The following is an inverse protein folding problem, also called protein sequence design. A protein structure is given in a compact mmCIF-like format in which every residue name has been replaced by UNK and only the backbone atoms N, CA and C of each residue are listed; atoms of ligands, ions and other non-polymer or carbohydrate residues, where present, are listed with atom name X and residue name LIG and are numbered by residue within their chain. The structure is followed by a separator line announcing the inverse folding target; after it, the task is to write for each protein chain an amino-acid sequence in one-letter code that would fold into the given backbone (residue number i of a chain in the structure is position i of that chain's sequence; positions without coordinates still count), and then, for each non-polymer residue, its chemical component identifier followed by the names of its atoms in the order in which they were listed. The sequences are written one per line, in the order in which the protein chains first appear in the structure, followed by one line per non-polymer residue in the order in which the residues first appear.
data_IF_102090324487
#
_entry.id   IF_102090324487
#
_cell.length_a   1.000
_cell.length_b   1.000
_cell.length_c   1.000
_cell.angle_alpha   90.00
_cell.angle_beta   90.00
_cell.angle_gamma   90.00
#
_symmetry.space_group_name_H-M   'P 1'
#
loop_
_entity.id
_entity.type
_entity.pdbx_description
1 polymer ?
#
# COMPACT_ATOMS: atom_id res chain seq x y z
N UNK A 1 10.05 -55.39 14.94
CA UNK A 1 8.59 -55.51 13.92
C UNK A 1 7.48 -53.99 14.68
N UNK A 2 6.95 -54.56 16.14
CA UNK A 2 6.79 -53.88 16.61
C UNK A 2 6.70 -52.23 17.19
N UNK A 3 7.97 -52.13 17.21
CA UNK A 3 8.37 -50.77 17.51
C UNK A 3 8.69 -49.81 16.29
N UNK A 4 8.98 -50.43 15.03
CA UNK A 4 8.93 -50.30 13.86
C UNK A 4 7.96 -49.36 13.13
N UNK A 5 6.97 -50.45 13.52
CA UNK A 5 5.29 -50.16 13.40
C UNK A 5 5.22 -48.93 13.86
N UNK A 6 4.89 -48.79 14.72
CA UNK A 6 4.91 -48.13 15.67
C UNK A 6 5.29 -46.43 15.20
N UNK A 7 6.42 -46.44 14.92
CA UNK A 7 6.62 -44.95 14.67
C UNK A 7 6.52 -44.91 13.28
N UNK A 8 6.34 -45.74 12.03
CA UNK A 8 5.60 -46.04 11.21
C UNK A 8 4.53 -44.71 11.48
N UNK A 9 3.07 -45.52 12.48
CA UNK A 9 2.16 -45.04 12.35
C UNK A 9 2.29 -43.96 12.55
N UNK A 10 3.24 -43.36 13.76
CA UNK A 10 3.14 -41.60 14.48
C UNK A 10 3.80 -40.75 13.35
N UNK A 11 4.83 -41.47 12.40
CA UNK A 11 4.90 -40.35 11.19
C UNK A 11 3.86 -39.84 10.43
N UNK A 12 2.62 -41.39 9.92
CA UNK A 12 1.79 -40.86 8.89
C UNK A 12 0.57 -40.63 9.85
N UNK A 13 0.52 -40.42 11.10
CA UNK A 13 -0.40 -39.60 11.75
C UNK A 13 -0.52 -38.20 11.93
N UNK A 14 1.10 -37.99 12.34
CA UNK A 14 1.35 -36.07 11.88
C UNK A 14 1.62 -35.75 11.06
N UNK A 15 1.92 -36.40 9.57
CA UNK A 15 1.84 -36.06 8.41
C UNK A 15 0.40 -35.83 7.62
N UNK A 16 -0.90 -37.04 8.05
CA UNK A 16 -1.92 -36.70 7.98
C UNK A 16 -2.84 -35.46 8.28
N UNK A 17 -2.38 -35.11 9.78
CA UNK A 17 -2.60 -34.32 10.38
C UNK A 17 -2.50 -32.67 10.06
N UNK A 18 -0.52 -32.79 9.72
CA UNK A 18 -0.16 -31.47 8.87
C UNK A 18 -0.50 -30.88 7.84
N UNK A 19 -1.53 -31.77 7.04
CA UNK A 19 -1.51 -31.47 5.88
C UNK A 19 -3.57 -31.70 5.44
N UNK A 20 -3.90 -31.29 6.75
CA UNK A 20 -5.44 -31.06 6.67
C UNK A 20 -5.72 -29.72 5.62
N UNK A 21 -6.32 -29.47 4.44
CA UNK A 21 -6.62 -28.88 4.14
C UNK A 21 -7.89 -27.70 4.29
N UNK A 22 -8.73 -29.06 5.17
CA UNK A 22 -9.84 -28.29 5.84
C UNK A 22 -9.30 -27.39 7.44
N UNK A 23 -8.15 -27.45 7.77
CA UNK A 23 -8.06 -26.79 8.97
C UNK A 23 -7.50 -25.44 8.39
N UNK A 24 -7.17 -24.72 7.25
CA UNK A 24 -7.24 -23.12 6.72
C UNK A 24 -7.79 -22.04 7.75
N UNK A 25 -7.74 -21.31 7.82
CA UNK A 25 -8.24 -20.17 8.34
C UNK A 25 -9.03 -19.79 7.27
N UNK A 26 -9.96 -19.08 6.80
CA UNK A 26 -10.56 -17.90 6.38
C UNK A 26 -9.76 -16.97 5.38
N UNK A 27 -8.74 -16.81 6.18
CA UNK A 27 -7.85 -15.73 5.54
C UNK A 27 -6.28 -16.51 5.12
N UNK A 28 -6.09 -17.31 5.01
CA UNK A 28 -5.02 -18.60 4.78
C UNK A 28 -5.68 -19.25 3.38
N UNK A 29 -6.94 -18.91 3.00
CA UNK A 29 -8.04 -19.35 1.93
C UNK A 29 -7.54 -18.35 1.09
N UNK A 30 -8.19 -17.27 1.72
CA UNK A 30 -8.11 -15.74 0.87
C UNK A 30 -6.57 -15.22 -0.03
N UNK A 31 -5.65 -15.68 1.25
CA UNK A 31 -4.26 -15.34 0.87
C UNK A 31 -4.14 -15.94 -0.75
N UNK A 32 -3.92 -17.67 0.09
CA UNK A 32 -3.67 -18.55 -1.19
C UNK A 32 -4.31 -18.31 -2.48
N UNK A 33 -5.38 -18.19 -2.65
CA UNK A 33 -6.23 -17.56 -3.95
C UNK A 33 -5.64 -16.81 -4.44
N UNK A 34 -5.32 -15.53 -3.86
CA UNK A 34 -4.99 -14.35 -4.07
C UNK A 34 -3.90 -14.36 -4.87
N UNK A 35 -2.53 -15.14 -4.02
CA UNK A 35 -1.01 -15.23 -4.31
C UNK A 35 -0.73 -16.26 -6.08
N UNK A 36 -1.77 -17.30 -6.07
CA UNK A 36 -1.67 -17.74 -6.89
C UNK A 36 -3.01 -17.65 -8.02
N UNK A 37 -3.73 -16.64 -8.18
CA UNK A 37 -4.23 -16.20 -9.09
C UNK A 37 -3.91 -15.90 -10.41
N UNK A 38 -4.44 -16.28 -11.64
CA UNK A 38 -3.95 -16.03 -12.74
C UNK A 38 -4.95 -15.17 -13.45
N UNK A 39 -4.12 -13.89 -13.80
CA UNK A 39 -5.34 -12.59 -14.30
C UNK A 39 -5.83 -12.89 -16.14
N UNK A 40 -6.89 -12.82 -16.11
CA UNK A 40 -7.85 -13.31 -17.17
C UNK A 40 -7.25 -13.10 -18.31
N UNK A 41 -6.58 -11.58 -18.69
CA UNK A 41 -6.05 -10.86 -19.78
C UNK A 41 -4.54 -10.97 -20.03
N UNK A 42 -3.65 -11.94 -18.82
CA UNK A 42 -2.86 -12.02 -19.20
C UNK A 42 -2.25 -12.76 -20.47
N UNK A 43 -1.42 -11.77 -21.03
CA UNK A 43 -0.91 -12.42 -22.33
C UNK A 43 0.53 -13.13 -22.32
N UNK A 44 0.71 -14.17 -23.10
CA UNK A 44 1.94 -14.59 -22.69
C UNK A 44 3.18 -13.54 -24.13
N UNK A 45 2.75 -13.21 -24.67
CA UNK A 45 3.40 -12.29 -26.13
C UNK A 45 4.29 -11.18 -25.46
N UNK A 46 5.80 -11.99 -24.75
CA UNK A 46 7.01 -11.40 -25.33
C UNK A 46 7.52 -11.79 -26.61
N UNK A 47 8.22 -10.11 -27.15
CA UNK A 47 8.70 -10.70 -28.75
C UNK A 47 10.18 -11.39 -27.97
N UNK A 48 10.56 -11.13 -26.88
CA UNK A 48 11.54 -11.55 -26.17
C UNK A 48 11.27 -13.17 -25.27
N UNK A 49 12.18 -13.86 -25.57
CA UNK A 49 11.79 -15.00 -24.44
C UNK A 49 12.96 -15.09 -23.83
N UNK A 50 12.98 -15.56 -22.43
CA UNK A 50 14.43 -15.55 -21.52
C UNK A 50 15.36 -16.77 -21.53
N UNK A 51 16.65 -16.34 -21.86
CA UNK A 51 17.85 -17.40 -22.37
C UNK A 51 17.73 -17.90 -20.75
N UNK A 52 17.43 -18.21 -19.47
CA UNK A 52 17.49 -19.12 -19.02
C UNK A 52 16.24 -20.31 -18.98
N UNK A 53 16.60 -21.41 -18.64
CA UNK A 53 15.41 -22.22 -18.90
C UNK A 53 14.02 -22.45 -17.39
N UNK A 54 15.01 -21.69 -16.57
CA UNK A 54 14.40 -21.43 -15.26
C UNK A 54 12.82 -20.39 -15.50
N UNK A 55 13.00 -19.32 -16.46
CA UNK A 55 12.42 -18.34 -16.40
C UNK A 55 11.20 -19.00 -18.27
N UNK A 56 11.40 -19.91 -19.01
CA UNK A 56 10.43 -21.16 -19.44
C UNK A 56 9.45 -21.28 -19.07
N UNK A 57 9.33 -21.36 -17.51
CA UNK A 57 7.84 -21.59 -16.82
C UNK A 57 6.67 -20.95 -17.11
N UNK A 58 5.43 -21.33 -16.51
CA UNK A 58 4.49 -20.40 -16.48
C UNK A 58 4.55 -19.17 -14.85
N UNK A 59 5.17 -18.59 -15.70
CA UNK A 59 5.49 -17.19 -14.28
C UNK A 59 3.90 -16.32 -14.30
N UNK A 60 2.94 -16.64 -14.20
CA UNK A 60 1.99 -16.59 -14.35
C UNK A 60 1.03 -15.72 -13.28
N UNK A 61 1.94 -15.97 -11.92
CA UNK A 61 1.26 -15.71 -10.31
C UNK A 61 1.94 -14.49 -9.54
N UNK A 62 1.35 -13.88 -8.79
CA UNK A 62 2.46 -13.67 -7.80
C UNK A 62 3.16 -14.62 -6.96
N UNK A 63 2.81 -15.20 -6.60
CA UNK A 63 3.75 -16.31 -6.06
C UNK A 63 4.89 -17.19 -7.01
N UNK A 64 4.61 -17.87 -8.26
CA UNK A 64 5.82 -17.86 -9.09
C UNK A 64 6.79 -16.69 -9.40
N UNK A 65 6.48 -15.64 -9.62
CA UNK A 65 6.96 -14.40 -10.39
C UNK A 65 8.05 -14.02 -8.60
N UNK A 66 7.20 -13.63 -7.59
CA UNK A 66 8.02 -13.41 -6.98
C UNK A 66 9.36 -14.17 -6.29
N UNK A 67 9.07 -15.54 -5.95
CA UNK A 67 9.97 -16.74 -6.08
C UNK A 67 11.59 -16.61 -7.22
N UNK A 68 11.14 -16.31 -8.55
CA UNK A 68 12.29 -16.10 -9.28
C UNK A 68 12.75 -14.45 -9.15
N UNK A 69 11.99 -13.50 -8.43
CA UNK A 69 12.78 -12.58 -8.15
C UNK A 69 13.60 -12.26 -7.14
N UNK A 70 13.05 -13.38 -6.33
CA UNK A 70 13.77 -13.22 -4.84
C UNK A 70 15.47 -13.91 -5.02
N UNK A 71 15.60 -14.96 -6.05
CA UNK A 71 16.62 -15.60 -6.63
C UNK A 71 17.06 -15.64 -7.07
N UNK A 72 17.32 -14.04 -7.74
CA UNK A 72 18.15 -13.37 -9.11
C UNK A 72 19.67 -13.59 -9.22
N UNK A 73 20.24 -13.36 -8.01
CA UNK A 73 21.78 -13.78 -7.61
C UNK A 73 22.00 -15.35 -7.52
N UNK A 74 21.03 -15.76 -7.24
CA UNK A 74 21.01 -17.49 -7.19
C UNK A 74 21.01 -17.84 -8.53
N UNK A 75 20.37 -17.54 -9.42
CA UNK A 75 20.19 -18.22 -10.21
C UNK A 75 21.31 -17.59 -11.43
N UNK A 76 21.82 -16.79 -11.25
CA UNK A 76 23.04 -15.62 -12.17
C UNK A 76 22.56 -15.46 -13.50
N UNK A 77 21.07 -14.79 -13.06
CA UNK A 77 19.96 -14.44 -14.01
C UNK A 77 21.09 -13.39 -15.00
N UNK A 78 21.07 -13.10 -16.58
CA UNK A 78 21.51 -11.83 -17.43
C UNK A 78 20.85 -11.05 -17.52
N UNK A 79 21.25 -9.49 -17.60
CA UNK A 79 20.61 -8.63 -17.29
C UNK A 79 18.97 -8.75 -17.81
N UNK A 80 19.78 -8.69 -19.43
CA UNK A 80 17.96 -9.43 -20.23
C UNK A 80 16.77 -10.13 -19.42
N UNK A 81 17.56 -11.49 -19.26
CA UNK A 81 16.38 -12.01 -18.10
C UNK A 81 15.73 -10.97 -16.82
N UNK A 82 16.64 -10.11 -16.55
CA UNK A 82 16.12 -9.69 -15.15
C UNK A 82 15.72 -8.47 -15.66
N UNK A 83 15.52 -7.85 -16.71
CA UNK A 83 14.63 -7.14 -17.59
C UNK A 83 13.23 -7.51 -18.07
N UNK A 84 13.32 -8.65 -18.14
CA UNK A 84 11.80 -9.67 -18.64
C UNK A 84 11.56 -10.11 -17.61
N UNK A 85 12.01 -10.00 -16.48
CA UNK A 85 11.34 -10.52 -15.25
C UNK A 85 10.54 -9.00 -14.45
N UNK A 86 11.58 -8.26 -14.65
CA UNK A 86 10.91 -6.75 -14.59
C UNK A 86 9.58 -6.36 -14.97
N UNK A 87 9.90 -6.69 -16.25
CA UNK A 87 8.38 -6.23 -17.24
C UNK A 87 7.13 -7.67 -16.92
N UNK A 88 7.80 -8.80 -16.24
CA UNK A 88 6.83 -9.36 -16.27
C UNK A 88 6.04 -9.35 -14.66
N UNK A 89 6.54 -8.63 -13.64
CA UNK A 89 5.88 -8.18 -12.48
C UNK A 89 5.27 -7.11 -13.15
N UNK A 90 5.40 -5.79 -14.24
CA UNK A 90 4.37 -5.23 -14.48
C UNK A 90 3.28 -5.32 -14.95
N UNK A 91 3.20 -6.44 -16.17
CA UNK A 91 2.49 -7.01 -16.93
C UNK A 91 1.62 -7.42 -15.57
N UNK A 92 1.69 -8.61 -14.87
CA UNK A 92 1.15 -8.92 -13.62
C UNK A 92 0.51 -8.34 -13.32
N UNK A 93 0.85 -6.96 -12.32
CA UNK A 93 0.34 -5.75 -11.66
C UNK A 93 -0.60 -5.46 -12.05
N UNK A 94 -0.45 -4.90 -13.68
CA UNK A 94 -1.57 -4.22 -14.56
C UNK A 94 -2.72 -5.24 -14.49
N UNK A 95 -2.81 -6.27 -15.06
CA UNK A 95 -3.68 -7.17 -15.06
C UNK A 95 -4.13 -7.55 -14.00
N UNK A 96 -4.03 -7.57 -12.90
CA UNK A 96 -4.54 -7.56 -11.50
C UNK A 96 -5.41 -6.74 -11.20
N UNK A 97 -4.59 -5.41 -11.48
CA UNK A 97 -5.59 -4.28 -11.45
C UNK A 97 -6.92 -3.74 -12.26
N UNK A 98 -6.84 -4.08 -13.64
CA UNK A 98 -7.35 -4.59 -14.80
C UNK A 98 -8.72 -5.39 -14.06
N UNK A 99 -8.30 -6.81 -13.73
CA UNK A 99 -9.36 -7.79 -12.73
C UNK A 99 -10.43 -7.11 -11.84
N UNK A 100 -10.08 -5.91 -11.45
CA UNK A 100 -10.24 -5.27 -10.43
C UNK A 100 -9.60 -5.49 -8.65
N UNK A 101 -8.47 -6.27 -8.65
CA UNK A 101 -7.52 -6.27 -7.54
C UNK A 101 -6.76 -5.42 -7.28
N UNK A 102 -6.84 -4.52 -6.45
CA UNK A 102 -6.38 -3.90 -5.98
C UNK A 102 -5.27 -4.31 -5.04
N UNK A 103 -4.18 -4.48 -4.90
CA UNK A 103 -2.87 -5.19 -3.86
C UNK A 103 -1.88 -4.22 -3.98
N UNK A 104 -1.48 -3.96 -2.88
CA UNK A 104 -0.04 -3.74 -2.46
C UNK A 104 0.77 -4.55 -1.60
N UNK A 105 1.72 -4.92 -1.80
CA UNK A 105 2.58 -6.49 -0.76
C UNK A 105 3.80 -5.10 0.33
N UNK A 106 3.68 -6.00 1.22
CA UNK A 106 4.30 -5.24 2.32
C UNK A 106 5.30 -6.92 2.79
N UNK A 107 6.73 -6.38 3.27
CA UNK A 107 6.98 -7.35 3.76
C UNK A 107 7.02 -7.41 5.19
N UNK A 108 7.23 -8.21 6.17
CA UNK A 108 6.84 -8.47 7.25
C UNK A 108 8.15 -9.58 7.97
N UNK A 109 7.61 -9.72 9.02
CA UNK A 109 8.72 -10.97 9.86
C UNK A 109 9.66 -10.77 10.21
N UNK A 110 10.90 -11.11 10.72
CA UNK A 110 12.14 -10.93 10.99
C UNK A 110 12.00 -11.55 12.26
N UNK A 111 12.84 -11.41 13.63
CA UNK A 111 13.23 -12.17 14.80
C UNK A 111 12.02 -12.58 15.28
N UNK A 112 10.69 -11.49 15.79
CA UNK A 112 9.33 -11.83 15.93
C UNK A 112 8.35 -12.82 15.04
N UNK A 113 8.87 -13.87 14.04
CA UNK A 113 8.45 -14.53 13.05
C UNK A 113 7.34 -13.86 12.71
N UNK A 114 6.59 -14.41 11.57
CA UNK A 114 5.61 -14.27 10.31
C UNK A 114 4.14 -14.08 11.38
N UNK A 115 3.16 -12.84 10.96
CA UNK A 115 2.11 -12.50 11.47
C UNK A 115 0.96 -13.37 11.61
N UNK A 116 0.01 -13.81 12.66
CA UNK A 116 -0.79 -14.73 11.87
C UNK A 116 -1.63 -14.26 10.72
N UNK A 117 -1.91 -12.89 10.40
CA UNK A 117 -2.64 -12.39 9.44
C UNK A 117 -1.74 -12.53 7.96
N UNK A 118 -1.23 -12.93 6.75
CA UNK A 118 -1.52 -12.59 5.93
C UNK A 118 -1.35 -11.52 4.78
N UNK A 119 -2.72 -11.14 5.00
CA UNK A 119 -4.06 -10.60 4.33
C UNK A 119 -4.35 -9.46 5.03
N UNK A 120 -4.67 -8.01 4.77
CA UNK A 120 -5.05 -7.26 5.43
C UNK A 120 -6.05 -6.45 4.36
N UNK A 121 -6.59 -5.58 4.86
CA UNK A 121 -7.02 -4.71 4.17
C UNK A 121 -6.39 -2.96 4.74
N UNK A 122 -6.12 -2.06 3.50
CA UNK A 122 -6.14 -0.91 3.87
C UNK A 122 -6.93 0.04 3.29
N UNK A 123 -7.14 1.24 3.21
CA UNK A 123 -7.52 2.57 2.65
C UNK A 123 -6.34 3.68 2.40
N UNK A 124 -6.41 3.64 1.03
CA UNK A 124 -5.54 4.53 0.87
C UNK A 124 -6.34 6.06 -0.16
N UNK A 125 -6.80 6.88 -0.23
CA UNK A 125 -7.32 7.73 -1.16
C UNK A 125 -8.71 7.48 -1.22
N UNK A 126 -9.42 6.71 -0.58
CA UNK A 126 -10.85 6.07 -0.29
C UNK A 126 -11.17 4.84 -1.14
N UNK A 127 -10.17 4.51 -1.50
CA UNK A 127 -9.90 2.97 -2.21
C UNK A 127 -9.27 2.14 -0.82
N UNK A 128 -10.32 0.96 -1.11
CA UNK A 128 -10.11 -0.34 -0.61
C UNK A 128 -8.94 -1.26 -1.37
N UNK A 129 -7.85 -1.47 -0.61
CA UNK A 129 -6.72 -1.69 -0.81
C UNK A 129 -6.60 -3.42 -0.52
N UNK A 130 -6.21 -4.32 -0.78
CA UNK A 130 -5.56 -5.75 -0.43
C UNK A 130 -4.53 -5.41 -0.32
N UNK A 131 -3.75 -5.38 1.75
CA UNK A 131 -2.31 -5.76 1.43
C UNK A 131 -1.80 -7.02 1.59
N UNK A 132 -1.11 -7.61 0.88
CA UNK A 132 -0.76 -8.71 0.90
C UNK A 132 0.88 -9.04 2.15
N UNK A 133 0.81 -9.96 2.43
CA UNK A 133 2.20 -10.02 3.58
C UNK A 133 2.97 -10.74 3.36
N UNK A 134 4.12 -10.05 2.57
CA UNK A 134 5.43 -11.16 2.44
C UNK A 134 5.88 -11.39 3.81
N UNK A 135 5.96 -13.05 4.12
CA UNK A 135 6.97 -13.10 5.42
C UNK A 135 7.97 -13.45 5.17
N UNK A 136 9.30 -12.69 5.99
CA UNK A 136 10.58 -13.45 5.77
C UNK A 136 11.34 -13.73 6.82
N UNK A 137 12.18 -14.67 7.39
CA UNK A 137 12.93 -14.69 8.29
C UNK A 137 14.16 -13.51 8.09
N UNK A 138 14.99 -13.59 9.39
CA UNK A 138 15.76 -12.29 9.38
C UNK A 138 16.96 -12.36 8.28
N UNK A 139 17.41 -13.54 7.56
CA UNK A 139 18.24 -13.80 6.87
C UNK A 139 17.83 -13.45 5.20
N UNK A 140 16.47 -13.18 4.93
CA UNK A 140 16.03 -13.47 3.80
C UNK A 140 15.10 -12.33 3.19
N UNK A 141 14.74 -10.64 3.94
CA UNK A 141 14.06 -9.98 3.78
C UNK A 141 14.30 -9.08 2.35
N UNK A 142 15.64 -8.92 1.86
CA UNK A 142 16.50 -7.93 0.71
C UNK A 142 15.53 -9.36 -0.30
N UNK A 143 14.89 -10.44 -0.03
CA UNK A 143 15.06 -11.08 -1.44
C UNK A 143 13.39 -10.60 -2.56
N UNK A 144 12.76 -10.23 -1.65
CA UNK A 144 11.30 -9.50 -1.74
C UNK A 144 11.39 -8.66 -2.41
N UNK A 145 12.78 -7.54 -1.67
CA UNK A 145 12.46 -5.68 -1.95
C UNK A 145 12.08 -5.66 -3.18
N UNK A 146 13.10 -6.25 -4.08
CA UNK A 146 13.35 -5.82 -5.95
C UNK A 146 12.02 -6.24 -6.49
N UNK A 147 11.03 -7.16 -5.70
CA UNK A 147 9.36 -7.47 -6.47
C UNK A 147 8.76 -6.27 -6.14
N UNK A 148 8.52 -6.21 -4.80
CA UNK A 148 7.49 -5.50 -4.14
C UNK A 148 7.80 -3.89 -4.53
N UNK A 149 9.09 -3.42 -4.65
CA UNK A 149 9.57 -1.92 -4.85
C UNK A 149 8.59 -2.35 -6.62
N UNK A 150 9.13 -2.70 -7.82
CA UNK A 150 8.06 -3.14 -8.71
C UNK A 150 6.80 -3.04 -9.07
N UNK A 151 6.55 -3.73 -8.16
CA UNK A 151 4.81 -4.22 -8.36
C UNK A 151 4.50 -3.22 -7.53
N UNK A 152 4.09 -2.39 -6.39
CA UNK A 152 4.00 -1.63 -6.07
C UNK A 152 4.00 -0.24 -6.59
N UNK A 153 5.12 -0.45 -6.89
CA UNK A 153 5.06 0.89 -7.84
C UNK A 153 3.73 1.07 -9.13
N UNK A 154 3.92 0.42 -9.88
CA UNK A 154 3.22 -0.01 -10.92
C UNK A 154 1.67 0.18 -10.31
N UNK A 155 1.49 -0.62 -9.07
CA UNK A 155 -0.04 -0.59 -8.91
C UNK A 155 -0.29 0.76 -8.40
N UNK A 156 0.82 1.48 -7.71
CA UNK A 156 0.60 2.87 -6.85
C UNK A 156 0.04 3.63 -8.19
N UNK A 157 0.81 3.55 -9.48
CA UNK A 157 0.93 4.10 -10.82
C UNK A 157 -0.48 4.10 -11.28
N UNK A 158 -1.22 3.20 -11.12
CA UNK A 158 -2.49 2.58 -12.10
C UNK A 158 -3.45 3.15 -10.86
N UNK A 159 -3.57 3.43 -9.41
CA UNK A 159 -4.51 3.84 -8.43
C UNK A 159 -4.55 5.25 -8.33
N UNK A 160 -3.75 5.61 -9.00
CA UNK A 160 -3.20 7.71 -9.18
C UNK A 160 -2.86 7.62 -8.11
N UNK A 161 -1.98 6.79 -6.79
CA UNK A 161 -2.05 7.56 -5.56
C UNK A 161 -0.10 7.52 -5.55
N UNK A 162 0.19 8.27 -5.02
CA UNK A 162 1.88 9.06 -4.61
C UNK A 162 2.36 7.98 -3.42
N UNK A 163 3.34 7.52 -3.67
CA UNK A 163 3.43 6.14 -2.98
C UNK A 163 4.20 7.06 -1.49
N UNK A 164 4.35 5.94 -0.27
CA UNK A 164 4.57 6.82 0.75
C UNK A 164 5.87 6.70 0.68
N UNK A 165 7.15 7.83 1.73
CA UNK A 165 7.94 7.68 1.75
C UNK A 165 8.17 7.60 3.23
N UNK A 166 9.86 7.73 3.67
CA UNK A 166 10.23 7.76 4.77
C UNK A 166 9.87 8.61 5.70
N UNK A 167 9.04 9.54 5.39
CA UNK A 167 8.81 11.24 6.29
C UNK A 167 7.68 10.90 5.88
N UNK A 168 6.75 10.17 5.02
CA UNK A 168 5.35 10.36 5.55
C UNK A 168 4.62 10.36 6.40
N UNK A 169 4.85 9.39 7.02
CA UNK A 169 4.46 9.42 8.96
C UNK A 169 4.39 10.40 9.76
N UNK A 170 5.33 11.13 9.14
CA UNK A 170 5.96 12.89 10.50
C UNK A 170 4.46 13.37 9.75
N UNK A 171 3.92 13.33 8.55
CA UNK A 171 2.14 14.50 8.87
C UNK A 171 1.63 13.81 9.49
N UNK A 172 1.17 12.65 9.61
CA UNK A 172 0.28 11.91 10.47
C UNK A 172 -0.19 13.25 11.50
N UNK A 173 -1.42 13.12 11.56
CA UNK A 173 -2.11 13.66 12.98
C UNK A 173 -2.81 14.71 12.73
N UNK A 174 -2.46 15.84 14.44
CA UNK A 174 -3.28 17.01 14.25
C UNK A 174 -2.78 18.12 14.17
N UNK A 175 -2.96 19.38 13.52
CA UNK A 175 -2.36 20.72 13.29
C UNK A 175 -2.82 21.72 13.44
N UNK A 176 -2.79 22.60 14.65
CA UNK A 176 -3.21 23.82 14.97
C UNK A 176 -2.62 25.49 14.64
N UNK A 177 -3.50 26.20 14.26
CA UNK A 177 -2.58 27.67 13.85
C UNK A 177 -3.50 28.61 14.38
N UNK A 178 -3.31 29.97 13.83
CA UNK A 178 -4.42 30.89 13.97
C UNK A 178 -4.07 31.55 12.45
N UNK A 179 -4.74 31.90 11.59
CA UNK A 179 -5.00 32.82 10.51
C UNK A 179 -4.36 34.23 10.45
N UNK A 180 -4.38 35.03 9.46
CA UNK A 180 -4.10 36.28 9.58
C UNK A 180 -4.88 37.49 10.29
N UNK A 181 -6.39 36.68 10.36
CA UNK A 181 -7.38 37.59 11.32
C UNK A 181 -7.50 37.04 12.61
N UNK A 182 -6.55 36.21 13.00
CA UNK A 182 -6.56 35.62 14.66
C UNK A 182 -7.50 34.30 14.81
N UNK A 183 -8.14 33.97 13.33
CA UNK A 183 -9.25 32.99 13.68
C UNK A 183 -8.38 31.49 13.92
N UNK A 184 -9.04 30.64 14.57
CA UNK A 184 -8.19 29.12 14.74
C UNK A 184 -8.20 28.57 13.79
N UNK A 185 -7.30 28.15 13.31
CA UNK A 185 -6.79 26.92 11.91
C UNK A 185 -6.88 25.41 12.63
N UNK A 186 -7.64 24.57 12.47
CA UNK A 186 -7.21 23.11 12.40
C UNK A 186 -6.92 22.03 10.80
N UNK A 187 -5.99 21.38 11.01
CA UNK A 187 -6.15 20.87 9.90
C UNK A 187 -5.46 19.04 10.53
N UNK A 188 -6.44 18.19 9.70
CA UNK A 188 -6.07 16.65 10.56
C UNK A 188 -5.58 15.90 8.86
N UNK A 189 -4.64 15.04 9.48
CA UNK A 189 -4.35 14.74 8.32
C UNK A 189 -3.92 13.07 8.72
N UNK A 190 -4.73 11.86 8.34
CA UNK A 190 -4.88 10.45 7.96
C UNK A 190 -3.63 9.45 7.51
N UNK A 191 -3.62 8.94 7.87
CA UNK A 191 -3.21 7.40 7.18
C UNK A 191 -3.43 7.42 5.75
N UNK A 192 -4.51 7.09 5.94
CA UNK A 192 -5.48 7.25 4.47
C UNK A 192 -5.43 7.96 3.26
N UNK A 193 -4.39 9.01 3.67
CA UNK A 193 -4.81 9.76 2.25
C UNK A 193 -5.64 10.99 2.53
N UNK A 194 -6.26 10.93 3.52
CA UNK A 194 -7.61 12.19 3.79
C UNK A 194 -7.56 13.25 5.03
N UNK A 195 -7.12 14.27 4.38
CA UNK A 195 -7.62 15.56 5.28
C UNK A 195 -9.21 16.21 5.62
N UNK A 196 -9.15 16.72 6.85
CA UNK A 196 -9.98 17.91 6.95
C UNK A 196 -9.10 19.37 7.20
N UNK A 197 -9.91 20.33 7.43
CA UNK A 197 -9.43 21.48 7.75
C UNK A 197 -10.54 22.39 8.17
N UNK A 198 -10.39 23.31 8.82
CA UNK A 198 -11.34 24.47 8.85
C UNK A 198 -10.80 24.97 10.13
N UNK A 199 -11.38 26.71 9.56
CA UNK A 199 -11.20 28.07 10.37
C UNK A 199 -12.50 27.99 10.84
N UNK A 200 -12.28 28.45 12.34
CA UNK A 200 -12.73 28.96 13.25
C UNK A 200 -13.43 30.21 13.41
N UNK A 201 -14.52 31.30 12.70
CA UNK A 201 -14.41 32.09 12.92
C UNK A 201 -15.73 33.01 14.15
N UNK A 202 -16.27 31.96 15.32
CA UNK A 202 -16.58 32.51 16.26
C UNK A 202 -18.40 31.67 16.06
N UNK A 203 -18.76 33.14 15.12
CA UNK A 203 -20.52 32.49 14.49
C UNK A 203 -20.45 31.80 13.10
N UNK A 204 -19.50 31.41 12.44
CA UNK A 204 -18.98 30.29 11.65
C UNK A 204 -18.05 29.84 11.36
N UNK A 205 -17.86 28.72 10.66
CA UNK A 205 -16.46 27.88 9.99
C UNK A 205 -16.47 28.18 9.07
N UNK A 206 -15.00 28.49 8.25
CA UNK A 206 -15.00 27.50 7.06
C UNK A 206 -14.13 26.48 6.90
N UNK A 207 -14.78 25.47 6.28
CA UNK A 207 -14.10 24.35 6.10
C UNK A 207 -13.80 23.61 4.64
N UNK A 208 -12.64 22.81 4.85
CA UNK A 208 -12.81 21.85 3.53
C UNK A 208 -12.41 20.11 3.68
N UNK A 209 -12.20 19.71 3.14
CA UNK A 209 -11.83 18.44 3.20
C UNK A 209 -11.38 17.53 1.62
N UNK A 210 -10.46 16.53 1.51
CA UNK A 210 -9.85 16.00 0.42
C UNK A 210 -8.66 15.22 0.91
N UNK A 211 -7.80 15.30 -0.33
CA UNK A 211 -6.58 13.90 -0.14
C UNK A 211 -5.67 14.94 -0.25
N UNK A 212 -4.40 13.96 0.47
CA UNK A 212 -2.97 15.16 0.70
C UNK A 212 -2.10 13.96 -0.04
N UNK A 213 -1.18 14.05 -0.52
CA UNK A 213 0.13 14.09 -0.52
C UNK A 213 1.37 14.51 0.00
N UNK A 214 2.51 13.81 -0.43
CA UNK A 214 4.16 14.53 0.03
C UNK A 214 4.87 13.82 -0.62
N UNK A 215 5.95 15.14 -1.17
CA UNK A 215 7.10 14.94 -1.72
C UNK A 215 8.53 15.37 -0.94
N UNK A 216 8.68 14.23 -0.30
CA UNK A 216 9.43 14.80 1.20
C UNK A 216 9.25 15.60 1.83
N UNK A 217 9.64 16.47 2.45
CA UNK A 217 9.85 17.58 3.23
C UNK A 217 7.72 18.30 3.03
N UNK A 218 7.47 18.45 1.78
CA UNK A 218 6.48 19.48 1.20
C UNK A 218 4.66 18.53 1.30
N UNK A 219 4.03 19.07 2.24
CA UNK A 219 2.87 18.46 1.99
C UNK A 219 1.95 19.54 0.66
N UNK A 220 1.22 18.70 0.15
CA UNK A 220 0.11 18.76 -0.83
C UNK A 220 -1.21 18.79 -0.77
N UNK A 221 -1.95 19.37 -0.25
CA UNK A 221 -3.93 19.25 0.15
C UNK A 221 -4.26 19.70 -1.38
N UNK A 222 -5.48 18.56 -2.16
CA UNK A 222 -6.28 18.65 -2.82
C UNK A 222 -7.77 18.64 -2.37
N UNK A 223 -8.48 19.74 -2.12
CA UNK A 223 -10.10 19.71 -2.16
C UNK A 223 -10.72 18.79 -2.86
N UNK A 224 -11.72 18.25 -2.55
CA UNK A 224 -12.63 17.42 -3.33
C UNK A 224 -12.97 18.27 -3.66
N UNK A 225 -13.81 17.85 -5.22
CA UNK A 225 -14.99 18.34 -6.20
C UNK A 225 -16.41 18.78 -5.19
N UNK A 226 -16.91 19.61 -4.53
CA UNK A 226 -18.33 19.16 -4.52
C UNK A 226 -19.27 19.26 -5.25
N UNK A 227 -20.16 18.21 -5.43
CA UNK A 227 -21.42 18.06 -6.55
C UNK A 227 -22.65 18.73 -5.67
N UNK A 228 -23.33 18.91 -6.93
CA UNK A 228 -24.76 19.27 -6.43
C UNK A 228 -25.67 18.33 -5.49
N UNK A 229 -25.53 16.97 -5.76
CA UNK A 229 -26.16 16.17 -4.99
C UNK A 229 -25.15 15.67 -3.89
N UNK A 230 -24.04 16.71 -3.43
CA UNK A 230 -23.44 16.28 -1.81
C UNK A 230 -24.25 16.39 -0.79
N UNK A 231 -25.08 15.61 -0.29
CA UNK A 231 -25.71 16.00 1.38
C UNK A 231 -24.50 16.50 1.66
N UNK A 232 -24.14 18.08 2.24
CA UNK A 232 -23.28 18.51 2.86
C UNK A 232 -24.46 18.64 4.26
N UNK A 233 -24.93 17.61 5.21
CA UNK A 233 -25.40 17.36 6.06
C UNK A 233 -25.50 17.51 7.44
N UNK A 234 -24.29 18.66 7.60
CA UNK A 234 -23.67 18.83 8.80
C UNK A 234 -23.01 20.06 8.94
N UNK A 235 -22.64 20.89 8.06
CA UNK A 235 -21.62 21.93 8.07
C UNK A 235 -22.92 23.47 7.66
N UNK A 236 -23.86 23.73 6.92
CA UNK A 236 -24.04 24.90 6.33
C UNK A 236 -25.00 25.57 6.89
N UNK A 237 -25.64 25.71 8.13
CA UNK A 237 -26.25 26.87 8.38
C UNK A 237 -25.18 27.90 8.62
N UNK A 238 -24.13 27.89 8.76
CA UNK A 238 -22.91 29.06 8.69
C UNK A 238 -21.89 28.36 7.81
N UNK A 239 -21.34 27.21 7.65
CA UNK A 239 -19.70 27.27 7.02
C UNK A 239 -19.45 27.93 5.51
N UNK A 240 -18.59 28.13 5.12
CA UNK A 240 -18.69 28.55 3.71
C UNK A 240 -17.57 27.29 3.52
N UNK A 241 -17.46 26.85 2.10
CA UNK A 241 -16.18 25.99 1.75
C UNK A 241 -14.81 26.36 1.10
N UNK A 242 -13.89 26.10 1.44
CA UNK A 242 -13.13 26.30 0.52
C UNK A 242 -11.91 25.48 0.12
N UNK A 243 -11.90 25.91 -1.28
CA UNK A 243 -11.10 25.59 -1.92
C UNK A 243 -9.55 25.50 -2.33
N UNK A 244 -8.66 24.24 -2.46
CA UNK A 244 -7.37 24.00 -1.85
C UNK A 244 -6.87 23.28 -3.80
N UNK A 245 -6.38 24.10 -4.36
CA UNK A 245 -5.88 23.49 -5.91
C UNK A 245 -4.34 22.83 -5.55
N UNK A 246 -3.80 22.19 -4.96
CA UNK A 246 -2.52 22.19 -4.38
C UNK A 246 -1.76 22.60 -3.66
N UNK A 247 -2.89 23.21 -2.31
CA UNK A 247 -1.93 24.14 -1.05
C UNK A 247 -1.01 22.90 -0.59
N UNK A 248 0.35 24.09 -0.77
CA UNK A 248 1.61 23.80 -0.33
C UNK A 248 1.91 23.98 1.14
N UNK A 249 2.66 22.85 1.70
CA UNK A 249 3.39 23.23 3.55
C UNK A 249 4.43 22.62 3.38
N UNK A 250 5.59 23.41 3.94
CA UNK A 250 6.97 22.92 4.27
C UNK A 250 6.69 21.77 5.62
N UNK A 251 6.65 21.15 5.99
CA UNK A 251 6.95 20.77 7.69
C UNK A 251 8.43 20.96 7.50
N UNK A 252 8.84 21.00 9.25
CA UNK A 252 10.14 21.33 9.71
C UNK A 252 9.68 21.06 10.96
N UNK A 253 10.11 19.96 12.29
CA UNK A 253 10.06 20.03 13.33
C UNK A 253 8.55 20.16 13.81
N UNK A 254 7.70 19.54 13.12
CA UNK A 254 6.55 19.44 13.82
C UNK A 254 5.73 20.58 13.47
N UNK A 255 6.24 21.51 12.58
CA UNK A 255 5.71 22.96 12.15
C UNK A 255 5.13 22.82 10.67
N UNK A 256 3.67 22.86 10.54
CA UNK A 256 3.71 23.07 8.73
C UNK A 256 3.96 24.71 8.44
N UNK A 257 4.28 25.13 7.41
CA UNK A 257 4.65 26.33 7.14
C UNK A 257 4.25 26.63 5.66
N UNK A 258 3.08 27.19 5.38
CA UNK A 258 2.43 27.36 3.61
C UNK A 258 3.48 28.18 2.79
N UNK A 259 3.77 27.36 1.67
CA UNK A 259 4.54 28.22 0.74
C UNK A 259 3.57 28.75 -0.38
N UNK A 260 2.69 28.69 -0.66
CA UNK A 260 2.08 28.64 -2.06
C UNK A 260 1.18 29.69 -1.83
N UNK A 261 0.55 30.68 -0.88
CA UNK A 261 -0.79 31.09 -0.10
C UNK A 261 -0.35 32.28 1.01
N UNK A 262 -1.61 32.10 1.94
CA UNK A 262 -1.36 33.06 3.20
C UNK A 262 -0.43 32.80 4.19
N UNK A 263 0.74 32.40 4.01
CA UNK A 263 1.89 32.05 4.98
C UNK A 263 1.08 31.67 6.54
N UNK A 264 0.02 30.83 6.23
CA UNK A 264 -0.38 30.03 7.53
C UNK A 264 0.52 29.20 8.08
N UNK A 265 0.90 29.48 9.61
CA UNK A 265 1.73 28.27 10.22
C UNK A 265 1.07 27.82 11.11
N UNK A 266 1.21 25.69 11.29
CA UNK A 266 0.72 24.97 12.20
C UNK A 266 1.65 24.25 12.71
N UNK A 267 1.51 24.26 13.68
CA UNK A 267 1.73 23.49 14.90
C UNK A 267 1.26 22.00 15.11
N UNK A 268 1.85 20.93 14.78
CA UNK A 268 1.49 19.45 15.31
C UNK A 268 1.26 19.82 16.80
N UNK A 269 0.10 18.93 17.39
CA UNK A 269 -0.67 19.03 18.72
C UNK A 269 -0.98 17.47 19.20
N UNK A 270 -0.49 16.50 18.38
CA UNK A 270 -1.50 15.30 18.73
C UNK A 270 -0.51 14.40 17.61
N UNK A 271 0.01 13.56 17.91
CA UNK A 271 0.81 12.73 17.13
C UNK A 271 -0.31 11.17 17.03
#
# INVERSE_FOLDING_TARGET
MRKTIFILNLIFSTLIFAQNPESSTLYEKEYSDLINYVPKNLKFDSIHKPESHLLQTELNTINSIQIYSGFRKDFKLSESDNQWLDNRINQIATELFLDGKRILVSAVGGYSGCPNKMIDTLQLNNIEIVNLKFCHTCANSYRDKKFIEIFNSKMYSLMEIEPPNRKTKLFYGEFQGRSKERYEIKLILKEERTFKYWVNKGHGSDFTEGLWKNINETLILNSRNLNKDDEISFALSSAKWIEFKGLEFRLKKGKLTELNGENRKLKQTVE
#
